data_IF_571971112922
#
_entry.id   IF_571971112922
#
_cell.length_a   1.000
_cell.length_b   1.000
_cell.length_c   1.000
_cell.angle_alpha   90.00
_cell.angle_beta   90.00
_cell.angle_gamma   90.00
#
_symmetry.space_group_name_H-M   'P 1'
#
loop_
_entity.id
_entity.type
_entity.pdbx_description
1 polymer ?
#
# COMPACT_ATOMS: atom_id res chain seq x y z
N UNK A 1 58.00 1.51 33.42
CA UNK A 1 56.61 2.29 33.41
C UNK A 1 56.80 2.75 31.74
N UNK A 2 56.06 2.35 31.26
CA UNK A 2 54.87 3.50 30.41
C UNK A 2 55.74 4.51 30.35
N UNK A 3 55.61 5.24 28.78
CA UNK A 3 54.19 5.26 27.58
C UNK A 3 55.21 5.80 26.34
N UNK A 4 55.60 4.56 25.78
CA UNK A 4 55.15 5.52 23.69
C UNK A 4 53.65 4.49 23.59
N UNK A 5 53.02 5.55 23.01
CA UNK A 5 51.97 4.68 22.43
C UNK A 5 51.12 6.16 21.90
N UNK A 6 51.62 6.81 20.62
CA UNK A 6 50.63 7.87 19.80
C UNK A 6 51.10 8.05 18.32
N UNK A 7 51.04 6.97 17.62
CA UNK A 7 51.42 7.25 16.20
C UNK A 7 50.98 5.62 15.74
N UNK A 8 49.46 5.79 14.83
CA UNK A 8 48.97 4.71 13.66
C UNK A 8 48.02 4.05 14.45
N UNK A 9 46.74 4.27 14.42
CA UNK A 9 45.62 3.67 13.59
C UNK A 9 44.24 4.90 13.55
N UNK A 10 44.55 5.41 12.74
CA UNK A 10 43.30 6.69 12.26
C UNK A 10 42.40 6.07 10.75
N UNK A 11 43.12 4.92 10.42
CA UNK A 11 42.97 4.46 8.95
C UNK A 11 42.06 3.46 8.86
N UNK A 12 41.33 2.52 9.69
CA UNK A 12 40.75 1.58 9.18
C UNK A 12 39.15 1.84 9.96
N UNK A 13 38.38 2.52 9.90
CA UNK A 13 37.23 2.89 10.50
C UNK A 13 36.23 3.95 9.07
N UNK A 14 36.95 3.71 7.70
CA UNK A 14 36.16 4.26 7.08
C UNK A 14 35.66 3.13 5.65
N UNK A 15 35.84 1.79 5.90
CA UNK A 15 35.48 0.58 5.27
C UNK A 15 34.50 -0.54 5.36
N UNK A 16 34.00 -0.02 6.40
CA UNK A 16 32.44 -1.49 7.09
C UNK A 16 31.18 -0.94 6.75
N UNK A 17 30.66 0.36 6.38
CA UNK A 17 29.52 0.56 6.00
C UNK A 17 28.58 0.94 4.74
N UNK A 18 29.48 -0.04 3.49
CA UNK A 18 29.58 0.50 2.21
C UNK A 18 29.02 -0.94 1.61
N UNK A 19 28.52 -2.56 2.49
CA UNK A 19 28.33 -3.40 1.75
C UNK A 19 27.61 -4.37 2.94
N UNK A 20 26.92 -4.54 3.93
CA UNK A 20 25.70 -4.91 4.33
C UNK A 20 24.46 -4.33 4.73
N UNK A 21 23.90 -3.34 3.97
CA UNK A 21 22.78 -2.87 3.91
C UNK A 21 21.88 -3.77 4.14
N UNK A 22 21.17 -4.51 5.18
CA UNK A 22 19.95 -4.86 5.55
C UNK A 22 18.97 -6.15 4.32
N UNK A 23 20.04 -7.33 4.16
CA UNK A 23 18.97 -8.49 4.48
C UNK A 23 17.69 -8.56 5.05
N UNK A 24 16.68 -7.85 4.44
CA UNK A 24 15.38 -7.65 5.51
C UNK A 24 15.13 -9.26 6.35
N UNK A 25 14.83 -8.99 7.53
CA UNK A 25 14.38 -10.35 8.03
C UNK A 25 13.07 -10.64 7.35
N UNK A 26 12.96 -11.37 6.38
CA UNK A 26 11.63 -11.57 5.79
C UNK A 26 10.71 -12.24 6.99
N UNK A 27 9.45 -12.08 7.23
CA UNK A 27 8.93 -12.87 7.79
C UNK A 27 8.61 -14.87 7.71
N UNK A 28 8.65 -14.78 6.08
CA UNK A 28 9.17 -16.16 5.53
C UNK A 28 10.29 -16.07 4.67
N UNK A 29 11.00 -16.84 4.92
CA UNK A 29 12.76 -16.71 3.85
C UNK A 29 11.93 -17.59 2.76
N UNK A 30 12.36 -17.10 0.93
CA UNK A 30 12.08 -17.74 0.22
C UNK A 30 12.63 -19.42 0.28
N UNK A 31 11.59 -20.08 -0.35
CA UNK A 31 11.44 -21.33 0.31
C UNK A 31 10.85 -22.28 0.95
N UNK A 32 10.63 -21.04 2.25
CA UNK A 32 10.14 -21.94 3.48
C UNK A 32 8.64 -21.37 2.95
N UNK A 33 7.69 -22.60 3.86
CA UNK A 33 6.27 -22.73 3.52
C UNK A 33 5.45 -22.37 2.53
N UNK A 34 5.14 -24.12 1.99
CA UNK A 34 4.49 -24.37 0.59
C UNK A 34 3.21 -23.58 -0.03
N UNK A 35 2.64 -22.74 0.86
CA UNK A 35 1.86 -21.58 0.56
C UNK A 35 2.01 -21.00 -0.27
N UNK A 36 3.52 -20.57 -0.60
CA UNK A 36 4.05 -19.69 -1.52
C UNK A 36 3.98 -20.32 -2.64
N UNK A 37 3.83 -19.36 -3.70
CA UNK A 37 4.72 -19.78 -5.33
C UNK A 37 6.43 -19.00 -4.59
N UNK A 38 7.15 -19.66 -4.35
CA UNK A 38 8.32 -19.25 -4.53
C UNK A 38 8.95 -19.08 -5.94
N UNK A 39 8.87 -20.21 -6.95
CA UNK A 39 8.91 -20.10 -8.17
C UNK A 39 8.91 -18.66 -8.70
N UNK A 40 7.34 -18.57 -8.85
CA UNK A 40 7.48 -16.97 -9.14
C UNK A 40 8.08 -16.08 -8.85
N UNK A 41 8.42 -15.47 -7.55
CA UNK A 41 9.09 -15.07 -6.52
C UNK A 41 10.46 -14.93 -7.31
N UNK A 42 11.02 -16.20 -6.95
CA UNK A 42 12.67 -16.03 -8.22
C UNK A 42 12.26 -16.01 -9.32
N UNK A 43 11.96 -16.44 -10.15
CA UNK A 43 11.82 -15.92 -11.87
C UNK A 43 11.58 -14.16 -11.87
N UNK A 44 10.42 -13.76 -11.53
CA UNK A 44 10.58 -12.22 -11.37
C UNK A 44 12.24 -11.76 -10.63
N UNK A 45 12.51 -11.75 -9.19
CA UNK A 45 13.95 -11.49 -9.06
C UNK A 45 14.90 -11.99 -9.86
N UNK A 46 15.24 -12.93 -10.55
CA UNK A 46 15.91 -12.80 -11.79
C UNK A 46 15.67 -12.36 -12.92
N UNK A 47 14.14 -11.65 -13.07
CA UNK A 47 13.48 -10.43 -14.25
C UNK A 47 14.18 -9.37 -14.15
N UNK A 48 14.24 -9.02 -12.73
CA UNK A 48 14.29 -7.60 -12.91
C UNK A 48 15.48 -7.13 -11.98
N UNK A 49 15.94 -6.45 -12.23
CA UNK A 49 17.06 -5.78 -10.93
C UNK A 49 17.06 -4.55 -10.90
N UNK A 50 17.13 -3.66 -9.94
CA UNK A 50 16.40 -2.07 -9.77
C UNK A 50 17.46 -1.98 -8.80
N UNK A 51 19.28 -2.13 -8.29
CA UNK A 51 19.95 -1.44 -7.51
C UNK A 51 20.75 -0.12 -7.79
N UNK A 52 20.44 0.16 -6.77
CA UNK A 52 20.77 1.82 -6.55
C UNK A 52 19.45 3.03 -7.00
N UNK A 53 18.02 2.09 -7.55
CA UNK A 53 16.64 3.22 -7.65
C UNK A 53 16.54 2.98 -6.44
N UNK A 54 15.32 3.83 -6.12
CA UNK A 54 14.44 4.37 -5.13
C UNK A 54 13.37 4.37 -5.54
N UNK A 55 12.34 4.01 -5.13
CA UNK A 55 10.65 3.98 -4.74
C UNK A 55 10.46 4.94 -3.68
N UNK A 56 9.60 5.71 -3.70
CA UNK A 56 8.64 6.59 -2.83
C UNK A 56 7.32 5.75 -3.22
N UNK A 57 6.43 6.02 -1.76
CA UNK A 57 5.04 5.35 -1.90
C UNK A 57 4.52 5.73 -0.83
N UNK A 58 3.48 6.66 -0.82
CA UNK A 58 2.57 7.40 -0.09
C UNK A 58 1.10 6.55 0.52
N UNK A 59 0.76 6.48 1.46
CA UNK A 59 -0.27 5.96 1.34
C UNK A 59 -1.08 6.19 2.83
N UNK A 60 -2.25 5.19 3.42
CA UNK A 60 -2.98 5.52 4.83
C UNK A 60 -2.81 4.96 5.77
N UNK A 61 -2.00 3.81 5.45
CA UNK A 61 -1.78 2.76 6.51
C UNK A 61 -0.50 3.53 7.64
N UNK A 62 -0.89 2.90 8.96
CA UNK A 62 0.04 3.67 10.19
C UNK A 62 0.13 2.49 10.86
N UNK A 63 0.94 2.90 12.12
CA UNK A 63 1.48 1.83 12.78
C UNK A 63 1.52 0.23 13.24
N UNK A 64 0.63 -0.47 13.04
CA UNK A 64 0.68 -2.00 12.68
C UNK A 64 0.79 -2.34 11.34
N UNK A 65 -0.50 -1.47 10.78
CA UNK A 65 -1.05 -1.74 9.15
C UNK A 65 0.57 -1.54 8.72
N UNK A 66 1.36 -0.38 9.13
CA UNK A 66 2.22 0.42 8.22
C UNK A 66 3.13 -0.78 8.35
N UNK A 67 3.69 -1.81 9.72
CA UNK A 67 4.74 -2.56 9.55
C UNK A 67 4.15 -4.17 8.69
N UNK A 68 2.73 -3.92 8.68
CA UNK A 68 2.64 -4.93 7.82
C UNK A 68 2.35 -4.84 5.94
N UNK A 69 2.20 -3.27 5.45
CA UNK A 69 2.66 -2.99 4.62
C UNK A 69 4.07 -3.29 3.93
N UNK A 70 5.00 -2.95 4.77
CA UNK A 70 6.62 -2.67 5.05
C UNK A 70 6.71 -4.21 4.56
N UNK A 71 6.69 -5.16 5.54
CA UNK A 71 6.45 -6.62 5.62
C UNK A 71 6.78 -7.12 4.30
N UNK A 72 5.58 -6.64 3.46
CA UNK A 72 5.34 -6.95 1.94
C UNK A 72 6.68 -6.51 1.39
N UNK A 73 6.51 -4.83 1.34
CA UNK A 73 7.62 -4.47 0.18
C UNK A 73 8.91 -4.70 0.52
N UNK A 74 9.20 -5.26 1.27
CA UNK A 74 10.35 -5.90 1.94
C UNK A 74 10.68 -7.59 1.21
N UNK A 75 9.39 -8.01 0.79
CA UNK A 75 10.09 -9.45 -0.49
C UNK A 75 10.52 -8.22 -2.07
N UNK A 76 9.86 -7.05 -1.90
CA UNK A 76 10.32 -6.50 -3.39
C UNK A 76 10.94 -6.14 -3.59
N UNK A 77 12.02 -5.48 -2.17
CA UNK A 77 13.20 -5.09 -1.83
C UNK A 77 14.30 -6.14 -1.98
N UNK A 78 14.03 -7.09 -1.50
CA UNK A 78 14.94 -8.58 -1.42
C UNK A 78 14.97 -8.98 -3.09
N UNK A 79 13.62 -9.38 -3.93
CA UNK A 79 13.90 -9.71 -5.20
C UNK A 79 14.75 -8.68 -6.22
N UNK A 80 14.96 -7.40 -6.05
CA UNK A 80 15.04 -6.53 -7.09
C UNK A 80 16.11 -5.56 -6.56
N UNK A 81 16.84 -5.61 -5.44
CA UNK A 81 17.92 -4.47 -5.12
C UNK A 81 17.26 -3.21 -4.75
N UNK A 82 16.03 -2.97 -5.22
CA UNK A 82 15.33 -1.37 -4.91
C UNK A 82 15.18 -1.24 -3.69
N UNK A 83 15.39 0.39 -3.41
CA UNK A 83 15.29 0.89 -1.94
C UNK A 83 13.81 1.21 -1.56
N UNK A 84 12.53 0.91 -1.09
CA UNK A 84 11.69 1.23 -1.04
C UNK A 84 11.16 2.10 0.28
N UNK A 85 10.76 2.94 0.02
CA UNK A 85 10.46 4.36 1.38
C UNK A 85 8.94 4.16 1.31
N UNK A 86 8.21 3.64 2.04
CA UNK A 86 7.00 4.09 2.66
C UNK A 86 6.85 5.37 3.80
N UNK A 87 6.25 6.58 3.43
CA UNK A 87 5.33 7.66 4.18
C UNK A 87 3.82 7.34 4.13
N UNK A 88 3.11 8.18 5.29
CA UNK A 88 2.08 7.97 5.48
C UNK A 88 1.69 9.70 6.75
N UNK A 89 0.63 10.03 6.79
CA UNK A 89 0.14 10.85 7.45
C UNK A 89 -0.96 10.81 8.40
N UNK A 90 -1.42 11.58 8.93
CA UNK A 90 -2.87 11.60 9.14
C UNK A 90 -4.36 12.70 8.49
N UNK A 91 -3.23 13.21 7.63
CA UNK A 91 -4.21 14.26 6.89
C UNK A 91 -3.52 13.64 5.72
N UNK A 92 -3.48 11.95 5.22
CA UNK A 92 -2.95 11.73 3.74
C UNK A 92 -3.05 12.25 2.73
N UNK A 93 -4.58 12.59 2.74
CA UNK A 93 -5.65 13.10 1.33
C UNK A 93 -5.20 14.63 0.63
N UNK A 94 -5.34 15.25 2.01
CA UNK A 94 -4.96 16.51 2.29
C UNK A 94 -3.40 17.12 1.54
N UNK A 95 -2.46 16.09 2.16
CA UNK A 95 -1.01 15.82 1.88
C UNK A 95 -0.48 15.38 0.57
N UNK A 96 -1.26 14.64 0.26
CA UNK A 96 -0.88 14.25 -1.40
C UNK A 96 -1.71 15.26 -2.55
N UNK A 97 -2.45 16.22 -2.26
CA UNK A 97 -3.06 17.14 -2.88
C UNK A 97 -1.87 18.29 -2.93
N UNK A 98 -1.28 18.43 -1.72
CA UNK A 98 -0.35 19.74 -1.50
C UNK A 98 0.98 19.11 -2.53
N UNK A 99 1.96 17.98 -2.28
CA UNK A 99 3.30 17.12 -2.72
C UNK A 99 2.80 17.20 -4.39
N UNK A 100 1.81 16.67 -4.44
CA UNK A 100 1.23 16.94 -6.61
C UNK A 100 1.59 18.42 -6.90
N UNK A 101 1.09 19.41 -6.07
CA UNK A 101 0.85 20.74 -6.78
C UNK A 101 2.67 21.66 -6.40
N UNK A 102 2.70 21.27 -5.07
CA UNK A 102 3.78 21.96 -4.92
C UNK A 102 5.03 20.92 -5.84
N UNK A 103 4.71 19.94 -6.58
CA UNK A 103 5.73 19.50 -7.55
C UNK A 103 6.96 18.69 -6.66
N UNK A 104 6.44 17.94 -5.53
CA UNK A 104 7.44 16.83 -4.76
C UNK A 104 5.96 15.50 -4.65
N UNK A 105 5.77 14.87 -6.12
CA UNK A 105 4.77 13.69 -5.71
C UNK A 105 5.81 12.34 -5.12
N UNK A 106 5.20 11.80 -4.46
CA UNK A 106 5.69 10.25 -4.38
C UNK A 106 5.62 9.94 -5.45
N UNK A 107 6.43 8.49 -6.30
CA UNK A 107 6.74 7.83 -7.04
C UNK A 107 4.74 6.82 -7.24
N UNK A 108 4.58 6.42 -5.66
CA UNK A 108 3.06 6.03 -5.39
C UNK A 108 2.31 6.11 -4.83
N UNK A 109 0.80 6.50 -4.89
CA UNK A 109 0.27 6.89 -3.93
C UNK A 109 -0.91 6.01 -4.06
N UNK A 110 -1.45 5.30 -2.66
CA UNK A 110 -2.53 4.54 -2.34
C UNK A 110 -3.55 5.25 -1.84
N UNK A 111 -4.51 5.74 -2.65
CA UNK A 111 -6.05 6.27 -2.07
C UNK A 111 -6.77 5.75 -1.98
N UNK A 112 -7.84 5.66 -0.76
CA UNK A 112 -9.18 4.98 -0.97
C UNK A 112 -9.81 5.32 -1.56
N UNK A 113 -10.37 6.64 -2.03
CA UNK A 113 -11.48 7.11 -2.89
C UNK A 113 -11.38 7.84 -4.12
N UNK A 114 -12.23 6.90 -4.88
CA UNK A 114 -12.19 7.09 -6.43
C UNK A 114 -12.14 8.67 -7.26
N UNK A 115 -12.55 9.46 -6.04
CA UNK A 115 -13.30 10.88 -6.54
C UNK A 115 -12.27 12.09 -6.47
N UNK A 116 -11.18 11.39 -5.40
CA UNK A 116 -9.43 12.28 -5.47
C UNK A 116 -9.09 11.66 -6.91
N UNK A 117 -8.55 10.13 -6.93
CA UNK A 117 -8.17 9.82 -7.84
C UNK A 117 -8.38 11.17 -9.24
N UNK A 118 -9.87 10.87 -9.64
CA UNK A 118 -10.50 11.59 -10.64
C UNK A 118 -9.88 12.62 -10.71
N UNK A 119 -10.18 13.77 -9.87
CA UNK A 119 -9.90 14.78 -9.60
C UNK A 119 -8.35 15.02 -10.12
N UNK A 120 -7.55 14.36 -9.07
CA UNK A 120 -5.67 14.04 -9.75
C UNK A 120 -5.73 14.12 -11.21
N UNK A 121 -6.25 12.84 -11.76
CA UNK A 121 -6.19 12.80 -13.33
C UNK A 121 -6.45 13.78 -13.77
N UNK A 122 -7.91 14.47 -13.53
CA UNK A 122 -7.87 15.50 -14.46
C UNK A 122 -7.37 17.35 -14.53
N UNK A 123 -6.42 17.21 -13.37
CA UNK A 123 -5.21 17.88 -13.61
C UNK A 123 -4.35 17.64 -14.36
N UNK A 124 -4.18 16.26 -14.27
CA UNK A 124 -2.79 15.69 -15.29
C UNK A 124 -1.62 15.24 -13.99
N UNK A 125 -2.52 15.65 -13.07
CA UNK A 125 -1.18 14.76 -11.68
C UNK A 125 -0.80 13.62 -11.83
N UNK A 126 -1.62 12.44 -12.81
CA UNK A 126 -1.52 10.92 -12.44
C UNK A 126 -0.79 10.77 -13.88
N UNK A 127 0.05 9.51 -14.22
CA UNK A 127 0.15 8.77 -15.39
C UNK A 127 -0.55 7.72 -15.62
N UNK A 128 -0.95 7.48 -17.15
CA UNK A 128 -1.91 7.14 -17.36
C UNK A 128 -1.12 4.91 -17.48
N UNK A 129 -1.46 4.31 -16.87
CA UNK A 129 -1.04 2.88 -16.59
C UNK A 129 -1.02 1.99 -18.35
N UNK A 130 -1.26 2.68 -19.13
CA UNK A 130 -1.55 1.82 -20.43
C UNK A 130 -2.65 0.88 -20.63
N UNK A 131 -2.60 0.12 -21.91
CA UNK A 131 -3.61 -0.70 -22.14
C UNK A 131 -3.48 -2.11 -22.42
N UNK A 132 -1.97 -2.40 -21.65
CA UNK A 132 -1.21 -3.53 -21.43
C UNK A 132 -1.87 -3.84 -19.65
N UNK A 133 -1.69 -2.98 -19.02
CA UNK A 133 -2.27 -3.08 -17.44
C UNK A 133 -3.89 -3.07 -17.80
N UNK A 134 -4.35 -2.36 -18.27
CA UNK A 134 -5.78 -2.23 -18.36
C UNK A 134 -6.74 -4.03 -18.83
N UNK A 135 -6.06 -4.57 -20.15
CA UNK A 135 -6.21 -5.75 -20.09
C UNK A 135 -5.70 -6.75 -19.28
N UNK A 136 -4.32 -6.73 -18.67
CA UNK A 136 -4.59 -7.26 -17.77
C UNK A 136 -5.07 -7.42 -16.31
N UNK A 137 -5.52 -6.55 -16.06
CA UNK A 137 -6.76 -6.41 -14.74
C UNK A 137 -8.13 -6.85 -15.42
N UNK A 138 -8.79 -6.35 -16.69
CA UNK A 138 -9.89 -6.45 -17.34
C UNK A 138 -9.71 -8.34 -17.12
N UNK A 139 -8.48 -9.24 -17.30
CA UNK A 139 -8.37 -10.25 -17.71
C UNK A 139 -8.06 -11.19 -16.14
N UNK A 140 -8.05 -10.60 -15.61
CA UNK A 140 -7.19 -11.45 -14.06
C UNK A 140 -8.39 -10.89 -12.69
N UNK A 141 -9.10 -9.97 -12.83
CA UNK A 141 -10.18 -9.78 -11.81
C UNK A 141 -11.52 -10.51 -12.21
N UNK A 142 -12.17 -10.96 -11.25
CA UNK A 142 -13.66 -11.64 -11.40
C UNK A 142 -14.59 -10.94 -12.10
N UNK A 143 -14.53 -9.68 -12.13
CA UNK A 143 -15.46 -8.58 -12.78
C UNK A 143 -14.67 -7.78 -13.65
N UNK A 144 -13.72 -8.15 -14.08
CA UNK A 144 -12.83 -7.20 -15.27
C UNK A 144 -13.44 -6.19 -15.44
N UNK A 145 -14.03 -5.76 -16.26
CA UNK A 145 -14.64 -4.49 -16.54
C UNK A 145 -15.40 -3.57 -15.73
N UNK A 146 -15.40 -4.16 -14.54
CA UNK A 146 -15.96 -3.18 -13.53
C UNK A 146 -14.73 -2.61 -12.64
N UNK A 147 -13.54 -3.50 -12.57
CA UNK A 147 -12.62 -2.84 -12.10
C UNK A 147 -11.76 -2.00 -12.77
N UNK A 148 -11.99 -2.09 -14.51
CA UNK A 148 -11.04 -1.21 -15.02
C UNK A 148 -12.06 0.24 -15.05
N UNK A 149 -13.24 0.24 -14.96
CA UNK A 149 -13.94 1.17 -14.93
C UNK A 149 -13.79 1.96 -13.39
N UNK A 150 -13.62 1.57 -12.28
CA UNK A 150 -13.08 1.41 -11.09
C UNK A 150 -11.70 2.55 -11.25
N UNK A 151 -11.20 2.46 -12.29
CA UNK A 151 -9.62 3.18 -12.23
C UNK A 151 -9.40 3.61 -14.07
N UNK A 152 -10.38 4.03 -14.35
CA UNK A 152 -10.52 5.09 -15.55
C UNK A 152 -10.98 6.15 -15.28
N UNK A 153 -10.66 7.14 -15.53
CA UNK A 153 -10.73 8.61 -15.59
C UNK A 153 -10.28 9.66 -16.67
N UNK A 154 -10.89 10.93 -16.83
CA UNK A 154 -10.86 11.59 -17.53
C UNK A 154 -9.45 12.38 -17.55
N UNK A 155 -8.10 12.60 -18.22
CA UNK A 155 -6.86 13.11 -17.50
C UNK A 155 -7.33 14.65 -18.31
N UNK A 156 -6.11 15.63 -18.22
CA UNK A 156 -6.19 16.73 -18.65
C UNK A 156 -6.35 17.58 -19.80
N UNK A 157 -6.33 16.21 -20.66
CA UNK A 157 -6.79 16.04 -22.07
C UNK A 157 -8.35 16.11 -22.25
N UNK A 158 -8.77 15.67 -21.44
CA UNK A 158 -10.28 15.25 -21.03
C UNK A 158 -10.55 13.99 -21.89
N UNK A 159 -9.54 13.09 -22.18
CA UNK A 159 -9.19 11.75 -22.81
C UNK A 159 -9.71 10.84 -21.34
N UNK A 160 -10.58 9.84 -21.84
CA UNK A 160 -10.39 8.18 -20.43
C UNK A 160 -9.49 7.50 -20.49
N UNK A 161 -8.26 7.37 -19.37
CA UNK A 161 -7.13 6.43 -19.26
C UNK A 161 -7.84 5.99 -18.17
N UNK A 162 -6.76 4.38 -18.32
CA UNK A 162 -6.71 3.55 -16.95
C UNK A 162 -5.49 4.45 -15.50
N UNK A 163 -6.00 5.51 -14.78
CA UNK A 163 -4.76 5.94 -13.74
C UNK A 163 -4.52 5.68 -12.26
N UNK A 164 -5.65 4.34 -12.22
CA UNK A 164 -5.37 3.81 -11.04
C UNK A 164 -5.34 2.10 -11.26
N UNK A 165 -4.62 1.74 -10.31
CA UNK A 165 -4.86 -0.07 -10.52
C UNK A 165 -5.17 -0.50 -8.95
N UNK A 166 -6.40 -0.91 -8.62
CA UNK A 166 -7.11 -1.42 -7.63
C UNK A 166 -6.32 -2.53 -7.17
N UNK A 167 -5.84 -2.97 -5.73
CA UNK A 167 -4.91 -4.02 -5.12
C UNK A 167 -5.88 -4.02 -3.70
N UNK A 168 -6.52 -3.59 -3.47
CA UNK A 168 -7.38 -3.99 -1.60
C UNK A 168 -9.14 -3.40 -1.77
N UNK A 169 -9.55 -3.89 -1.17
CA UNK A 169 -11.19 -3.68 -1.43
C UNK A 169 -11.68 -3.33 0.83
N UNK A 170 -11.97 -2.66 0.89
CA UNK A 170 -12.65 -2.67 2.17
C UNK A 170 -14.28 -2.63 2.11
N UNK A 171 -14.83 -3.14 2.57
CA UNK A 171 -16.53 -3.31 2.61
C UNK A 171 -17.09 -2.66 3.99
N UNK A 172 -17.51 -1.08 3.39
CA UNK A 172 -18.00 -0.26 4.69
C UNK A 172 -19.69 -0.05 5.28
N UNK A 173 -20.39 -0.96 4.69
CA UNK A 173 -21.15 -1.36 5.24
C UNK A 173 -22.03 -2.49 5.95
N UNK A 174 -20.82 -2.34 7.19
CA UNK A 174 -21.09 -3.59 8.19
C UNK A 174 -21.62 -2.94 9.11
N UNK A 175 -22.75 -3.67 10.07
CA UNK A 175 -23.08 -3.30 11.06
C UNK A 175 -22.71 -4.74 12.32
N UNK A 176 -21.51 -4.18 13.03
CA UNK A 176 -21.15 -4.95 14.62
C UNK A 176 -22.21 -4.72 15.46
N UNK A 177 -22.59 -6.04 15.88
CA UNK A 177 -22.74 -6.30 17.54
C UNK A 177 -22.51 -7.36 18.07
N UNK A 178 -22.99 -7.44 19.21
CA UNK A 178 -22.53 -8.64 20.45
C UNK A 178 -23.88 -9.38 20.64
N UNK A 179 -23.82 -10.59 20.09
CA UNK A 179 -24.60 -11.42 20.10
C UNK A 179 -25.40 -12.46 21.46
N UNK A 180 -24.22 -11.98 22.57
CA UNK A 180 -24.60 -12.21 23.58
C UNK A 180 -25.96 -11.16 24.71
N UNK A 181 -25.33 -9.67 24.33
CA UNK A 181 -25.71 -8.64 24.59
C UNK A 181 -27.03 -8.32 23.89
N UNK A 182 -27.58 -9.22 23.05
CA UNK A 182 -28.54 -9.10 22.20
C UNK A 182 -29.80 -10.17 22.95
N UNK A 183 -28.90 -11.10 23.07
CA UNK A 183 -29.99 -12.19 23.42
C UNK A 183 -30.08 -11.77 25.03
N UNK A 184 -29.34 -11.72 25.99
CA UNK A 184 -30.00 -10.97 27.51
C UNK A 184 -30.66 -10.37 27.42
N UNK A 185 -30.45 -9.14 26.47
CA UNK A 185 -31.65 -7.79 26.60
C UNK A 185 -33.18 -8.20 25.38
N UNK A 186 -33.35 -9.34 25.01
CA UNK A 186 -34.29 -9.74 24.31
C UNK A 186 -34.22 -8.83 22.89
N UNK A 187 -33.11 -8.77 22.43
CA UNK A 187 -33.57 -8.05 20.97
C UNK A 187 -32.78 -9.00 19.74
N UNK A 188 -34.16 -8.64 18.66
CA UNK A 188 -33.83 -9.19 17.40
C UNK A 188 -32.66 -8.35 16.26
N UNK A 189 -32.21 -9.53 15.99
CA UNK A 189 -31.35 -8.71 14.75
C UNK A 189 -31.67 -7.73 13.69
N UNK A 190 -31.74 -6.66 13.55
CA UNK A 190 -32.88 -5.87 12.42
C UNK A 190 -32.59 -6.15 10.88
N UNK A 191 -32.90 -6.30 9.88
CA UNK A 191 -33.52 -6.71 9.04
C UNK A 191 -33.53 -5.89 7.72
N UNK A 192 -33.96 -4.52 8.19
CA UNK A 192 -34.08 -2.97 7.48
C UNK A 192 -33.35 -1.73 8.68
N UNK A 193 -33.46 -0.78 7.67
CA UNK A 193 -33.34 0.49 8.37
C UNK A 193 -33.83 1.12 9.10
N UNK A 194 -34.88 1.04 9.29
CA UNK A 194 -36.29 1.22 9.83
C UNK A 194 -36.37 0.33 11.12
N UNK A 195 -35.76 -0.97 11.21
CA UNK A 195 -35.82 -2.16 12.20
C UNK A 195 -34.65 -1.29 13.27
N UNK A 196 -33.63 -0.83 12.57
CA UNK A 196 -32.28 -0.77 12.88
C UNK A 196 -32.78 0.66 14.08
N UNK A 197 -33.58 1.73 13.44
CA UNK A 197 -33.88 2.72 14.21
C UNK A 197 -34.31 2.67 15.06
N UNK A 198 -35.65 1.68 14.78
CA UNK A 198 -36.49 1.34 16.30
C UNK A 198 -35.95 0.88 17.29
N UNK A 199 -34.96 -0.33 16.82
CA UNK A 199 -34.17 -1.30 17.86
C UNK A 199 -33.33 0.27 18.81
N UNK A 200 -32.73 1.07 17.58
CA UNK A 200 -32.07 2.24 18.54
C UNK A 200 -32.75 2.91 19.84
N UNK A 201 -33.88 3.56 19.27
CA UNK A 201 -35.23 3.90 20.13
C UNK A 201 -35.45 3.09 21.46
N UNK A 202 -35.43 1.69 20.92
CA UNK A 202 -35.90 0.72 22.47
C UNK A 202 -34.68 0.44 23.07
N UNK A 203 -33.33 0.37 22.51
CA UNK A 203 -32.34 0.34 23.58
C UNK A 203 -31.90 2.00 24.10
N UNK A 204 -32.39 2.87 23.54
CA UNK A 204 -32.24 4.37 24.72
C UNK A 204 -33.01 4.36 25.88
N UNK A 205 -34.34 4.08 25.32
CA UNK A 205 -35.41 4.16 26.24
C UNK A 205 -35.13 3.22 27.64
#
# INVERSE_FOLDING_TARGET
MRKILMAGVAAIALGASLAAANAADLKFKPGEDARFNWKSYEEFAAAHKMDGQELSIFGPWRGDDQALVESVLAYFTEATGIKVNYASSENYEQQIVIDVEGGSPPNIAVLPQPGLIGDLASKGFLTPLGDETRDWLNENYAAGSSWVGLGTYKGKDGAPALYAFPYKIDVKSLVWYVPENFADAGYEVPQSMEDLKALTEKIVA
#
